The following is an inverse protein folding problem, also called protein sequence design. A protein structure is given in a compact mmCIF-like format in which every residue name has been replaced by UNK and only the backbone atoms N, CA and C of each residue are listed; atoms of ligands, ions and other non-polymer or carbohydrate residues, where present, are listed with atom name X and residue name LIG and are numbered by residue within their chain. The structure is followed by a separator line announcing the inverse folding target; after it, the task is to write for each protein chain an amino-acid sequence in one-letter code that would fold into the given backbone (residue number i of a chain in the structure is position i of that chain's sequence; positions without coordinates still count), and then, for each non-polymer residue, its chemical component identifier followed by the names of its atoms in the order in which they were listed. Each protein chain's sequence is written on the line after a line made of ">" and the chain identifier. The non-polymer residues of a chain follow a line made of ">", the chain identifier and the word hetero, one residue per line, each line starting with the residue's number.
data_IF_914365611394
#
_entry.id   IF_914365611394
#
_cell.length_a   1.000
_cell.length_b   1.000
_cell.length_c   1.000
_cell.angle_alpha   90.00
_cell.angle_beta   90.00
_cell.angle_gamma   90.00
#
_symmetry.space_group_name_H-M   'P 1'
#
loop_
_entity.id
_entity.type
_entity.pdbx_description
1 polymer ?
#
# COMPACT_ATOMS: atom_id res chain seq x y z
N UNK A 1 -14.16 -15.01 24.53
CA UNK A 1 -13.64 -14.07 25.16
C UNK A 1 -14.51 -12.99 23.91
N UNK A 2 -15.10 -12.24 23.93
CA UNK A 2 -15.52 -11.08 22.97
C UNK A 2 -14.20 -10.48 22.54
N UNK A 3 -13.89 -10.44 21.54
CA UNK A 3 -12.94 -9.21 20.62
C UNK A 3 -13.37 -8.19 21.25
N UNK A 4 -12.17 -7.78 21.40
CA UNK A 4 -12.01 -5.70 22.46
C UNK A 4 -12.52 -4.84 21.04
N UNK A 5 -13.54 -4.46 21.50
CA UNK A 5 -14.11 -3.39 20.85
C UNK A 5 -13.13 -2.47 19.85
N UNK A 6 -13.24 -2.22 19.19
CA UNK A 6 -12.84 -1.17 18.10
C UNK A 6 -12.98 0.13 17.75
N UNK A 7 -12.25 0.85 17.82
CA UNK A 7 -12.45 2.59 17.60
C UNK A 7 -13.56 2.55 16.31
N UNK A 8 -14.54 3.15 16.32
CA UNK A 8 -15.47 2.99 15.10
C UNK A 8 -14.91 4.19 13.83
N UNK A 9 -15.19 3.65 12.68
CA UNK A 9 -14.49 4.47 11.73
C UNK A 9 -15.51 5.74 11.35
N UNK A 10 -16.83 5.63 11.95
CA UNK A 10 -17.73 7.10 11.94
C UNK A 10 -16.93 8.12 12.86
N UNK A 11 -16.40 7.81 14.22
CA UNK A 11 -15.71 8.84 15.05
C UNK A 11 -14.69 9.22 14.53
N UNK A 12 -13.64 9.09 13.73
CA UNK A 12 -12.85 9.04 13.62
C UNK A 12 -12.42 10.71 12.98
N UNK A 13 -12.08 11.47 13.31
CA UNK A 13 -11.77 13.33 12.84
C UNK A 13 -11.40 13.31 11.32
N UNK A 14 -11.91 13.24 10.37
CA UNK A 14 -10.88 13.80 8.81
C UNK A 14 -10.52 12.86 8.69
N UNK A 15 -9.28 13.08 7.32
CA UNK A 15 -8.61 11.60 6.65
C UNK A 15 -10.42 11.04 5.66
N UNK A 16 -10.76 12.15 4.89
CA UNK A 16 -11.87 11.81 4.17
C UNK A 16 -11.39 10.71 2.67
N UNK A 17 -9.95 11.22 2.32
CA UNK A 17 -9.63 10.82 1.65
C UNK A 17 -9.24 9.12 2.09
N UNK A 18 -9.02 8.71 3.08
CA UNK A 18 -8.46 7.20 3.20
C UNK A 18 -9.98 6.81 3.69
N UNK A 19 -10.69 7.54 4.55
CA UNK A 19 -12.05 7.13 3.96
C UNK A 19 -12.93 6.57 3.19
N UNK A 20 -12.92 7.09 2.54
CA UNK A 20 -13.68 7.05 0.69
C UNK A 20 -12.80 5.71 0.20
N UNK A 21 -11.34 5.69 0.18
CA UNK A 21 -10.44 4.66 -0.46
C UNK A 21 -11.13 3.34 0.03
N UNK A 22 -11.00 3.64 1.56
CA UNK A 22 -10.94 2.22 2.68
C UNK A 22 -12.93 1.89 1.84
N UNK A 23 -13.79 2.79 1.69
CA UNK A 23 -15.36 2.70 1.79
C UNK A 23 -15.54 1.88 -0.02
N UNK A 24 -14.41 2.38 -0.81
CA UNK A 24 -14.45 1.79 -1.98
C UNK A 24 -13.77 0.23 -2.24
N UNK A 25 -12.91 0.36 -1.21
CA UNK A 25 -12.20 -1.64 -1.63
C UNK A 25 -12.99 -2.30 -0.85
N UNK A 26 -13.91 -1.97 0.23
CA UNK A 26 -15.10 -2.76 1.07
C UNK A 26 -16.65 -3.02 -0.13
N UNK A 27 -16.25 -1.74 -1.22
CA UNK A 27 -17.34 -2.33 -2.06
C UNK A 27 -17.00 -3.12 -3.32
N UNK A 28 -15.73 -2.86 -3.75
CA UNK A 28 -15.37 -3.33 -4.81
C UNK A 28 -13.56 -4.19 -4.20
N UNK A 29 -13.64 -5.21 -3.66
CA UNK A 29 -12.11 -5.85 -3.07
C UNK A 29 -11.38 -6.03 -4.19
N UNK A 30 -11.54 -6.00 -5.67
CA UNK A 30 -11.21 -6.29 -6.77
C UNK A 30 -10.15 -5.10 -7.25
N UNK A 31 -10.54 -4.06 -6.51
CA UNK A 31 -9.16 -3.17 -6.53
C UNK A 31 -8.30 -2.99 -6.45
N UNK A 32 -7.32 -4.33 -5.59
CA UNK A 32 -6.15 -4.33 -5.56
C UNK A 32 -5.46 -3.76 -3.71
N UNK A 33 -6.51 -3.86 -2.89
CA UNK A 33 -6.01 -3.33 -1.58
C UNK A 33 -5.83 -1.53 -1.73
N UNK A 34 -5.53 -1.46 -0.58
CA UNK A 34 -4.62 0.40 -0.14
C UNK A 34 -3.38 0.52 0.26
N UNK A 35 -2.72 1.23 0.11
CA UNK A 35 -1.47 1.88 0.43
C UNK A 35 -2.21 3.01 1.26
N UNK A 36 -1.09 3.17 2.35
CA UNK A 36 -1.72 4.41 3.24
C UNK A 36 0.02 4.93 3.70
N UNK A 37 0.37 6.12 3.08
CA UNK A 37 1.31 6.37 3.24
C UNK A 37 1.30 7.71 4.40
N UNK A 38 2.41 8.37 4.99
CA UNK A 38 2.11 9.11 6.36
C UNK A 38 3.09 8.97 7.52
N UNK A 39 3.07 9.90 8.27
CA UNK A 39 3.82 9.89 9.49
C UNK A 39 3.28 9.02 10.53
N UNK A 40 4.03 8.14 11.63
CA UNK A 40 3.69 7.58 13.00
C UNK A 40 2.59 8.49 13.15
N UNK A 41 1.71 7.99 13.92
CA UNK A 41 0.42 8.39 15.07
C UNK A 41 -0.40 8.95 14.09
N UNK A 42 -0.69 8.76 12.95
CA UNK A 42 -1.90 9.48 12.10
C UNK A 42 -3.10 8.41 12.12
N UNK A 43 -3.36 7.72 12.95
CA UNK A 43 -4.41 6.48 13.08
C UNK A 43 -4.88 5.20 11.88
N UNK A 44 -3.42 5.55 11.32
CA UNK A 44 -3.54 4.36 9.95
C UNK A 44 -3.94 3.04 10.38
N UNK A 45 -3.58 2.42 11.46
CA UNK A 45 -3.99 1.16 11.87
C UNK A 45 -5.87 0.95 12.67
N UNK A 46 -5.81 1.93 13.35
CA UNK A 46 -7.40 2.35 13.45
C UNK A 46 -7.94 2.46 12.09
N UNK A 47 -7.99 3.36 11.43
CA UNK A 47 -8.75 3.52 10.02
C UNK A 47 -8.82 2.09 9.28
N UNK A 48 -7.98 1.62 8.98
CA UNK A 48 -7.39 -0.13 8.64
C UNK A 48 -8.39 -0.58 9.35
N UNK A 49 -8.51 -0.90 10.75
CA UNK A 49 -9.41 -1.86 11.19
C UNK A 49 -10.96 -1.55 10.94
N UNK A 50 -11.39 -0.15 10.28
CA UNK A 50 -12.34 0.32 10.29
C UNK A 50 -13.01 -0.47 9.09
N UNK A 51 -12.31 -1.02 8.33
CA UNK A 51 -12.43 -1.80 6.93
C UNK A 51 -13.16 -2.91 7.30
N UNK A 52 -12.81 -3.96 7.91
CA UNK A 52 -12.90 -5.23 8.15
C UNK A 52 -14.43 -5.17 8.97
N UNK A 53 -14.71 -3.89 9.67
CA UNK A 53 -16.53 -3.27 9.84
C UNK A 53 -17.09 -3.58 8.57
N UNK A 54 -16.60 -2.67 7.17
CA UNK A 54 -17.33 -2.50 6.16
C UNK A 54 -17.27 -3.50 5.40
N UNK A 55 -16.52 -4.50 5.43
CA UNK A 55 -16.80 -5.77 4.76
C UNK A 55 -17.68 -6.57 5.41
N UNK A 56 -17.83 -6.47 7.14
CA UNK A 56 -18.54 -7.62 7.54
C UNK A 56 -18.01 -8.58 8.59
N UNK A 57 -18.12 -9.55 8.76
CA UNK A 57 -18.00 -10.44 9.74
C UNK A 57 -16.55 -11.37 9.59
N UNK A 58 -15.85 -10.37 8.59
CA UNK A 58 -14.13 -10.98 8.32
C UNK A 58 -12.79 -11.14 9.03
N UNK A 59 -12.22 -12.13 8.87
CA UNK A 59 -11.17 -11.90 9.91
C UNK A 59 -10.77 -10.33 9.67
N UNK A 60 -10.06 -9.90 10.41
CA UNK A 60 -9.06 -8.70 10.50
C UNK A 60 -7.67 -9.38 10.80
N UNK A 61 -6.63 -9.69 9.99
CA UNK A 61 -5.23 -10.12 10.31
C UNK A 61 -4.06 -9.72 10.16
N UNK A 62 -3.60 -9.30 11.13
CA UNK A 62 -2.21 -8.16 11.24
C UNK A 62 -1.34 -9.18 11.21
N UNK A 63 -0.04 -8.59 10.01
CA UNK A 63 1.45 -9.30 9.65
C UNK A 63 2.33 -8.69 10.85
N UNK A 64 3.29 -9.29 11.66
CA UNK A 64 3.99 -8.84 12.19
C UNK A 64 5.53 -8.31 11.12
N UNK A 65 6.53 -7.64 11.50
CA UNK A 65 7.40 -7.26 10.47
C UNK A 65 8.36 -8.65 10.60
N UNK A 66 8.18 -8.89 11.17
CA UNK A 66 9.70 -10.37 11.77
C UNK A 66 8.68 -11.76 10.70
N UNK A 67 8.04 -11.44 10.54
CA UNK A 67 6.75 -12.81 10.16
C UNK A 67 7.91 -13.32 8.63
N UNK A 68 8.28 -14.96 9.17
CA UNK A 68 8.94 -15.90 8.26
C UNK A 68 8.07 -15.80 7.42
N UNK A 69 8.13 -16.37 5.98
CA UNK A 69 7.66 -17.25 5.25
C UNK A 69 6.63 -18.11 5.45
N UNK A 70 6.83 -19.24 6.31
CA UNK A 70 6.47 -20.32 6.96
C UNK A 70 5.16 -19.61 8.06
N UNK A 71 4.99 -18.67 8.25
CA UNK A 71 4.50 -17.83 9.46
C UNK A 71 3.27 -17.35 8.32
N UNK A 72 3.88 -16.93 7.49
CA UNK A 72 2.63 -16.08 5.93
C UNK A 72 2.27 -17.29 5.42
N UNK A 73 2.82 -18.21 4.56
CA UNK A 73 1.75 -19.37 3.47
C UNK A 73 1.29 -20.26 4.86
N UNK A 74 1.97 -20.64 5.33
CA UNK A 74 1.97 -21.83 6.13
C UNK A 74 2.76 -22.91 6.06
N UNK A 75 3.07 -23.68 6.80
CA UNK A 75 3.73 -25.11 6.35
C UNK A 75 2.91 -26.98 6.43
N UNK A 76 3.63 -27.34 6.32
CA UNK A 76 3.39 -28.93 5.88
C UNK A 76 3.68 -29.82 7.00
N UNK A 77 3.39 -30.42 7.76
CA UNK A 77 4.19 -31.18 8.70
C UNK A 77 4.21 -32.57 8.21
N UNK A 78 5.25 -33.06 8.05
CA UNK A 78 5.83 -34.40 7.28
C UNK A 78 5.94 -35.67 8.53
N UNK A 79 5.66 -35.26 9.74
CA UNK A 79 6.14 -36.21 10.88
C UNK A 79 4.77 -36.88 10.96
N UNK A 80 3.59 -35.70 10.89
CA UNK A 80 2.16 -36.76 10.65
C UNK A 80 1.99 -37.29 9.07
N UNK A 81 2.95 -36.47 8.15
CA UNK A 81 2.66 -37.66 6.82
C UNK A 81 3.10 -39.23 6.83
N UNK A 82 4.22 -39.18 8.04
CA UNK A 82 4.90 -40.49 8.18
C UNK A 82 4.41 -41.22 8.88
N UNK A 83 3.86 -40.54 9.97
CA UNK A 83 2.55 -41.74 11.11
C UNK A 83 1.09 -41.87 10.09
N UNK A 84 1.12 -40.78 9.49
CA UNK A 84 -0.89 -41.16 9.04
C UNK A 84 -0.96 -41.41 7.86
N UNK A 85 0.14 -41.36 6.85
CA UNK A 85 0.27 -41.23 5.69
C UNK A 85 -0.42 -40.09 4.77
N UNK A 86 -0.83 -38.74 5.85
CA UNK A 86 -1.19 -37.45 5.47
C UNK A 86 -0.60 -36.39 5.86
N UNK A 87 -0.09 -35.71 4.98
CA UNK A 87 0.65 -34.42 5.33
C UNK A 87 -0.43 -33.45 5.94
N UNK A 88 -0.27 -32.68 6.93
CA UNK A 88 -1.19 -32.18 7.80
C UNK A 88 -0.32 -30.26 7.42
N UNK A 89 -1.34 -29.79 6.94
CA UNK A 89 -1.02 -28.42 6.45
C UNK A 89 -1.35 -27.37 7.77
N UNK A 90 -0.04 -26.73 8.38
CA UNK A 90 -0.62 -26.01 9.64
C UNK A 90 -0.72 -24.26 8.85
N UNK A 91 -1.85 -23.68 9.32
CA UNK A 91 -2.30 -22.78 8.36
C UNK A 91 -1.19 -21.52 8.67
N UNK A 92 -0.84 -20.95 7.80
CA UNK A 92 -0.32 -19.46 7.86
C UNK A 92 -0.89 -18.41 7.98
N UNK A 93 -0.35 -16.72 8.21
CA UNK A 93 -1.14 -15.61 8.29
C UNK A 93 -2.72 -15.66 7.07
N UNK A 94 -1.65 -15.96 6.19
CA UNK A 94 -3.04 -15.70 4.81
C UNK A 94 -4.25 -16.89 4.63
N UNK A 95 -4.29 -17.88 5.48
CA UNK A 95 -5.40 -19.29 5.22
C UNK A 95 -5.81 -18.08 6.72
N UNK A 96 -5.90 -17.25 7.58
CA UNK A 96 -6.44 -16.69 8.72
C UNK A 96 -7.18 -15.27 8.03
N UNK A 97 -6.09 -14.60 6.92
CA UNK A 97 -7.11 -13.63 6.36
C UNK A 97 -8.29 -13.65 5.65
N UNK A 98 -8.48 -15.17 5.03
CA UNK A 98 -9.47 -15.76 4.26
C UNK A 98 -10.69 -14.71 4.16
N UNK A 99 -11.63 -14.40 3.40
CA UNK A 99 -12.63 -13.55 3.34
C UNK A 99 -12.63 -12.40 4.14
N UNK A 100 -11.53 -11.89 4.72
CA UNK A 100 -11.53 -10.66 5.53
C UNK A 100 -10.53 -9.43 5.08
N UNK A 101 -9.56 -8.84 5.64
CA UNK A 101 -8.68 -7.87 5.71
C UNK A 101 -7.51 -8.68 6.10
N UNK A 102 -6.14 -8.40 5.35
CA UNK A 102 -4.73 -8.65 5.72
C UNK A 102 -4.12 -7.16 6.05
N UNK A 103 -3.74 -6.57 7.19
CA UNK A 103 -3.17 -5.60 7.53
C UNK A 103 -1.81 -5.61 7.50
N UNK A 104 -0.50 -4.79 7.05
CA UNK A 104 0.52 -4.68 6.74
C UNK A 104 1.05 -3.68 7.41
N UNK A 105 1.70 -3.72 8.59
CA UNK A 105 2.11 -2.24 8.76
C UNK A 105 3.77 -2.01 8.22
N UNK A 106 3.76 -1.22 8.04
CA UNK A 106 5.39 -0.84 7.42
C UNK A 106 5.75 -1.74 6.21
N UNK A 107 4.97 -1.57 5.62
CA UNK A 107 5.36 -2.69 4.52
C UNK A 107 6.50 -2.36 3.78
N UNK A 108 7.08 -1.51 3.98
CA UNK A 108 8.46 -0.95 3.52
C UNK A 108 9.49 -1.73 3.92
N UNK A 109 9.54 -1.94 5.59
CA UNK A 109 10.44 -2.72 6.37
C UNK A 109 10.36 -4.48 5.81
N UNK A 110 9.43 -5.03 5.67
CA UNK A 110 9.49 -6.33 5.28
C UNK A 110 10.51 -7.15 4.09
N UNK A 111 10.87 -8.27 4.17
CA UNK A 111 11.88 -8.54 3.46
C UNK A 111 10.55 -8.86 2.03
N UNK A 112 11.74 -8.37 0.81
CA UNK A 112 11.20 -8.13 -0.37
C UNK A 112 10.34 -9.41 -0.98
N UNK A 113 10.95 -10.60 -1.03
CA UNK A 113 10.29 -11.97 -1.42
C UNK A 113 8.68 -11.96 -0.44
N UNK A 114 8.57 -11.25 0.80
CA UNK A 114 7.84 -11.28 1.20
C UNK A 114 6.66 -10.63 0.72
N UNK A 115 6.99 -9.21 0.49
CA UNK A 115 5.59 -8.26 -0.37
C UNK A 115 5.47 -8.98 -1.61
N UNK A 116 6.45 -9.70 -2.47
CA UNK A 116 6.05 -10.39 -3.60
C UNK A 116 5.06 -10.94 -3.41
N UNK A 117 5.60 -11.96 -2.67
CA UNK A 117 4.35 -13.50 -2.53
C UNK A 117 3.29 -12.63 -2.08
N UNK A 118 2.88 -11.67 -1.09
CA UNK A 118 1.98 -11.08 -0.35
C UNK A 118 0.80 -10.44 -1.44
N UNK A 119 1.62 -9.75 -2.74
CA UNK A 119 0.70 -8.89 -3.42
C UNK A 119 -0.10 -10.49 -4.30
N UNK A 120 0.86 -11.40 -5.09
CA UNK A 120 0.70 -12.18 -5.66
C UNK A 120 -0.49 -12.96 -5.32
N UNK A 121 -0.53 -13.40 -4.37
CA UNK A 121 -1.75 -13.82 -3.59
C UNK A 121 -2.50 -12.91 -3.19
N UNK A 122 -2.65 -11.61 -2.83
CA UNK A 122 -3.42 -11.03 -2.98
C UNK A 122 -4.52 -10.82 -4.20
N UNK A 123 -3.93 -11.02 -5.21
CA UNK A 123 -4.17 -10.48 -6.80
C UNK A 123 -4.59 -11.83 -7.19
N UNK A 124 -4.29 -13.11 -7.08
CA UNK A 124 -4.84 -14.03 -7.42
C UNK A 124 -5.73 -14.88 -6.22
N UNK A 125 -5.85 -14.57 -5.52
CA UNK A 125 -6.90 -14.65 -4.30
C UNK A 125 -6.47 -16.31 -3.79
N UNK A 126 -5.37 -17.31 -4.19
CA UNK A 126 -5.14 -18.77 -3.53
C UNK A 126 -3.81 -18.38 -3.34
N UNK A 127 -3.24 -19.19 -2.06
CA UNK A 127 -2.11 -19.50 -1.81
C UNK A 127 -1.81 -21.05 -2.31
N UNK A 128 -0.11 -20.69 -2.31
CA UNK A 128 -0.01 -22.47 -2.97
C UNK A 128 1.32 -22.60 -1.75
N UNK A 129 1.37 -23.74 -1.41
CA UNK A 129 2.70 -24.58 -0.48
C UNK A 129 3.34 -25.36 -1.09
N UNK A 130 4.46 -25.48 -0.86
CA UNK A 130 5.09 -26.37 -1.98
C UNK A 130 6.56 -26.77 -1.08
N UNK A 131 6.49 -27.61 -0.37
CA UNK A 131 7.39 -28.71 0.30
C UNK A 131 7.49 -30.11 -0.11
N UNK A 132 8.74 -30.33 -0.40
CA UNK A 132 9.03 -31.96 -0.56
C UNK A 132 8.64 -32.54 -1.60
N UNK A 133 7.95 -31.57 -2.32
CA UNK A 133 7.48 -32.58 -3.36
C UNK A 133 5.78 -32.53 -3.30
N UNK A 134 5.62 -32.07 -2.38
CA UNK A 134 4.00 -32.38 -2.27
C UNK A 134 3.49 -30.35 -2.10
N UNK A 135 2.56 -30.08 -2.67
CA UNK A 135 1.58 -29.23 -3.18
C UNK A 135 0.42 -29.08 -2.47
N UNK A 136 0.45 -28.13 -1.37
CA UNK A 136 -1.20 -27.82 -1.14
C UNK A 136 -1.27 -26.11 -1.40
N UNK A 137 -2.64 -26.19 -1.74
CA UNK A 137 -3.62 -25.07 -2.20
C UNK A 137 -4.52 -24.69 -1.73
N UNK A 138 -5.19 -23.49 -1.41
CA UNK A 138 -5.81 -22.94 -0.14
C UNK A 138 -6.79 -21.95 -0.83
N UNK A 139 -7.92 -21.18 -0.41
CA UNK A 139 -8.61 -19.87 -0.82
C UNK A 139 -7.60 -19.12 0.25
N UNK A 140 -7.52 -17.57 -0.07
CA UNK A 140 -6.68 -16.61 0.64
C UNK A 140 -7.30 -15.22 -0.29
N UNK A 141 -8.51 -15.27 -0.19
CA UNK A 141 -9.35 -13.88 -0.78
C UNK A 141 -9.37 -12.83 0.08
N UNK A 142 -8.68 -12.24 0.29
CA UNK A 142 -8.52 -10.91 1.68
C UNK A 142 -8.37 -9.61 1.29
N UNK A 143 -8.60 -8.46 1.54
CA UNK A 143 -8.43 -7.05 1.05
C UNK A 143 -7.00 -6.85 1.74
N UNK A 144 -6.26 -6.19 0.57
CA UNK A 144 -4.83 -6.06 1.75
C UNK A 144 -4.66 -4.59 1.95
N UNK A 145 -4.39 -3.84 2.93
CA UNK A 145 -3.69 -2.77 3.43
C UNK A 145 -2.69 -2.56 4.21
N UNK A 146 -1.80 -2.36 3.13
CA UNK A 146 -0.27 -2.16 4.03
C UNK A 146 -0.36 -0.07 4.07
N UNK A 147 0.80 -0.29 5.36
CA UNK A 147 1.01 1.37 5.81
C UNK A 147 2.49 1.75 5.39
N UNK A 148 2.85 2.53 5.16
CA UNK A 148 4.26 3.33 5.18
C UNK A 148 4.71 4.39 5.63
N UNK A 149 6.01 4.67 6.15
CA UNK A 149 6.16 6.13 6.47
C UNK A 149 7.33 5.89 5.48
N UNK A 150 7.54 6.83 4.63
CA UNK A 150 8.12 7.58 3.55
C UNK A 150 9.61 8.07 4.53
N UNK A 151 9.51 8.26 5.23
CA UNK A 151 10.94 8.29 6.55
C UNK A 151 11.52 7.46 6.75
N UNK A 152 11.37 6.09 6.54
CA UNK A 152 12.31 4.75 7.04
C UNK A 152 12.26 4.27 5.35
N UNK A 153 12.06 4.79 4.59
CA UNK A 153 12.59 3.61 3.06
C UNK A 153 11.69 3.93 2.46
N UNK A 154 11.88 3.88 1.39
CA UNK A 154 11.00 3.82 0.15
C UNK A 154 10.67 2.08 -0.66
N UNK A 155 9.46 1.99 -1.31
CA UNK A 155 8.95 0.67 -1.42
C UNK A 155 9.87 0.34 -3.06
N UNK A 156 9.97 -0.40 -3.77
CA UNK A 156 10.41 -0.54 -5.33
C UNK A 156 9.41 -0.37 -5.65
N UNK A 157 9.54 0.48 -6.80
CA UNK A 157 8.10 1.37 -7.94
C UNK A 157 7.25 -0.20 -8.44
N UNK A 158 8.17 -1.50 -8.54
CA UNK A 158 6.94 -2.51 -9.21
C UNK A 158 6.24 -3.02 -8.25
N UNK A 159 6.49 -2.93 -6.94
CA UNK A 159 5.92 -3.69 -5.67
C UNK A 159 4.83 -2.19 -5.39
N UNK A 160 4.89 -1.10 -5.53
CA UNK A 160 4.01 0.08 -5.12
C UNK A 160 2.79 0.07 -6.50
N UNK A 161 3.36 0.06 -7.55
CA UNK A 161 2.15 -0.18 -8.60
C UNK A 161 0.78 -1.41 -8.35
N UNK A 162 1.43 -2.38 -7.78
CA UNK A 162 0.88 -3.77 -7.51
C UNK A 162 -0.16 -3.08 -6.22
N UNK A 163 -0.26 -2.32 -5.44
CA UNK A 163 -1.39 -1.82 -4.81
C UNK A 163 -2.67 -0.78 -5.79
N UNK A 164 -3.51 -1.01 -5.47
CA UNK A 164 -4.71 -0.23 -5.96
C UNK A 164 -4.57 0.90 -5.64
N UNK A 165 -4.94 1.41 -5.02
CA UNK A 165 -5.29 2.83 -4.28
C UNK A 165 -4.02 3.52 -3.30
N UNK A 166 -3.39 4.00 -3.43
CA UNK A 166 -2.77 4.82 -2.67
C UNK A 166 -3.04 6.26 -2.04
N UNK A 167 -2.43 6.54 -0.90
CA UNK A 167 -3.39 7.65 0.32
C UNK A 167 -2.96 7.67 0.74
N UNK A 168 -2.19 9.56 1.00
CA UNK A 168 -1.12 9.85 1.55
C UNK A 168 -2.05 10.46 2.40
N UNK A 169 -1.70 10.67 3.71
CA UNK A 169 -2.39 11.11 5.15
C UNK A 169 -1.38 12.32 5.45
N UNK A 170 -1.05 13.57 4.53
CA UNK A 170 -0.32 14.80 4.90
C UNK A 170 -0.97 15.52 5.82
N UNK A 171 -0.30 15.91 6.24
CA UNK A 171 -0.74 17.35 6.87
C UNK A 171 -0.74 17.45 8.79
N UNK A 172 -0.17 18.10 9.75
CA UNK A 172 -0.99 18.58 11.04
C UNK A 172 -2.17 18.45 11.08
N UNK A 173 -3.14 17.87 11.43
CA UNK A 173 -4.67 18.18 12.02
C UNK A 173 -4.68 19.79 12.32
N UNK A 174 -5.66 20.75 12.22
CA UNK A 174 -5.88 21.70 12.20
C UNK A 174 -5.90 21.96 13.82
N UNK A 175 -5.30 22.80 14.96
CA UNK A 175 -5.55 23.05 16.08
C UNK A 175 -7.25 22.13 17.03
N UNK A 176 -8.16 22.92 16.06
CA UNK A 176 -9.71 22.30 16.27
C UNK A 176 -9.87 20.75 16.40
N UNK A 177 -9.08 20.25 15.07
CA UNK A 177 -9.39 18.89 14.89
C UNK A 177 -8.72 18.07 15.37
N UNK A 178 -7.54 18.66 16.05
CA UNK A 178 -6.66 17.93 16.71
C UNK A 178 -7.37 17.59 18.08
N UNK A 179 -8.06 18.74 18.57
CA UNK A 179 -8.72 19.07 19.93
C UNK A 179 -9.82 17.80 19.85
N UNK A 180 -10.50 17.89 18.76
CA UNK A 180 -11.56 16.32 18.86
C UNK A 180 -11.11 15.36 18.47
N UNK A 181 -10.01 14.64 17.75
CA UNK A 181 -9.38 13.76 17.49
C UNK A 181 -8.77 13.54 19.42
N UNK A 182 -7.98 13.95 20.28
CA UNK A 182 -7.46 13.92 21.87
C UNK A 182 -9.13 13.28 22.72
N UNK A 183 -10.32 14.38 22.11
CA UNK A 183 -11.42 14.32 22.94
C UNK A 183 -11.80 13.07 22.61
N UNK A 184 -11.99 12.24 21.30
CA UNK A 184 -13.00 11.05 21.39
C UNK A 184 -12.12 10.14 21.63
N UNK A 185 -10.87 10.50 21.64
CA UNK A 185 -9.82 9.38 22.16
C UNK A 185 -9.88 8.96 23.36
N UNK A 186 -10.11 10.21 24.06
CA UNK A 186 -10.37 10.13 25.86
C UNK A 186 -11.67 9.47 26.59
N UNK A 187 -12.28 9.31 25.48
CA UNK A 187 -13.72 9.54 25.68
C UNK A 187 -14.26 8.00 25.83
N UNK A 188 -13.28 7.54 24.33
CA UNK A 188 -13.08 5.97 24.08
C UNK A 188 -12.21 4.96 25.02
N UNK A 189 -11.42 5.60 25.57
CA UNK A 189 -10.07 4.89 26.80
C UNK A 189 -11.38 4.95 27.71
N UNK A 190 -11.69 5.93 28.33
CA UNK A 190 -12.36 6.18 30.04
C UNK A 190 -13.97 5.27 29.16
N UNK A 191 -14.75 5.06 28.25
CA UNK A 191 -15.76 4.50 28.55
C UNK A 191 -16.26 3.39 26.77
N UNK A 192 -15.18 2.31 26.91
CA UNK A 192 -15.62 2.05 25.56
C UNK A 192 -17.15 1.27 24.96
N UNK A 193 -17.29 0.84 25.63
CA UNK A 193 -18.96 0.44 25.72
C UNK A 193 -19.72 1.33 25.65
N UNK A 194 -20.07 2.42 26.24
CA UNK A 194 -20.96 3.87 25.90
C UNK A 194 -20.29 4.63 24.85
N UNK A 195 -18.75 4.79 24.17
CA UNK A 195 -18.52 5.52 23.00
C UNK A 195 -18.96 4.54 22.06
N UNK A 196 -18.51 3.60 21.88
CA UNK A 196 -19.25 2.18 20.93
C UNK A 196 -20.69 2.25 20.56
N UNK A 197 -21.55 2.93 21.68
CA UNK A 197 -23.35 2.65 21.39
C UNK A 197 -23.69 4.03 21.20
N UNK A 198 -22.50 5.13 21.43
CA UNK A 198 -22.95 6.70 20.71
C UNK A 198 -22.72 6.45 19.65
N UNK A 199 -22.05 6.04 19.13
CA UNK A 199 -21.44 5.99 17.37
C UNK A 199 -22.04 4.54 16.66
N UNK A 200 -22.91 3.92 17.26
CA UNK A 200 -23.12 2.87 16.86
C UNK A 200 -24.17 2.64 15.72
N UNK A 201 -25.19 4.25 15.57
CA UNK A 201 -26.20 4.62 14.71
C UNK A 201 -25.41 5.03 13.05
N UNK A 202 -23.98 5.58 13.22
CA UNK A 202 -23.27 6.05 12.55
C UNK A 202 -22.60 5.49 11.57
N UNK A 203 -22.20 3.87 12.66
CA UNK A 203 -21.06 3.30 11.85
C UNK A 203 -22.14 2.46 11.29
N UNK A 204 -23.20 2.00 12.10
CA UNK A 204 -24.16 1.01 10.84
C UNK A 204 -24.78 2.08 10.09
N UNK A 205 -25.07 3.52 9.64
CA UNK A 205 -25.25 4.18 8.31
C UNK A 205 -24.35 3.50 7.36
N UNK A 206 -22.89 3.94 7.81
CA UNK A 206 -21.95 3.35 6.88
C UNK A 206 -21.71 2.20 6.53
N UNK A 207 -22.03 1.25 7.60
CA UNK A 207 -22.22 -0.22 6.91
C UNK A 207 -23.08 -0.36 5.94
N UNK A 208 -24.61 -0.16 6.19
CA UNK A 208 -25.38 0.33 5.30
C UNK A 208 -25.17 0.57 3.54
N UNK A 209 -24.64 1.81 4.12
CA UNK A 209 -24.51 2.29 2.70
C UNK A 209 -23.41 1.36 1.81
N UNK A 210 -22.65 0.90 2.54
CA UNK A 210 -21.38 0.11 1.69
C UNK A 210 -22.18 -0.72 1.36
N UNK A 211 -22.90 -1.60 1.87
CA UNK A 211 -23.76 -2.99 1.84
C UNK A 211 -24.28 -2.44 0.03
N UNK A 212 -25.12 -1.61 0.22
CA UNK A 212 -26.28 -0.67 -0.67
C UNK A 212 -25.19 -0.31 -2.01
N UNK A 213 -23.64 0.18 -1.83
CA UNK A 213 -23.25 0.09 -2.83
C UNK A 213 -22.83 -1.10 -3.35
N UNK A 214 -22.07 -2.20 -2.87
CA UNK A 214 -22.02 -3.06 -3.14
C UNK A 214 -22.54 -4.11 -4.09
N UNK A 215 -24.09 -3.79 -3.56
CA UNK A 215 -25.32 -4.58 -4.31
C UNK A 215 -25.72 -4.00 -5.66
N UNK A 216 -25.01 -2.87 -6.02
CA UNK A 216 -25.53 -2.01 -7.30
C UNK A 216 -24.51 -2.11 -8.01
N UNK A 217 -23.21 -2.37 -7.37
CA UNK A 217 -21.96 -2.11 -7.98
C UNK A 217 -22.01 -3.26 -9.47
N UNK A 218 -22.73 -4.20 -9.16
CA UNK A 218 -22.95 -5.37 -10.22
C UNK A 218 -23.87 -5.13 -11.63
N UNK A 219 -25.09 -3.98 -10.94
CA UNK A 219 -26.13 -2.99 -12.18
C UNK A 219 -25.16 -2.12 -12.80
N UNK A 220 -24.02 -1.65 -12.39
CA UNK A 220 -23.18 -0.05 -13.09
C UNK A 220 -22.33 -1.26 -14.07
N UNK A 221 -23.18 -0.63 -15.57
CA UNK A 221 -21.94 -1.06 -16.62
C UNK A 221 -20.45 -0.89 -16.63
N UNK A 222 -19.57 -1.19 -16.85
CA UNK A 222 -18.15 -0.26 -17.15
C UNK A 222 -18.64 0.29 -18.86
N UNK A 223 -18.38 1.49 -18.57
CA UNK A 223 -19.49 2.06 -20.06
C UNK A 223 -17.75 2.24 -20.36
N UNK A 224 -17.66 2.13 -22.20
CA UNK A 224 -16.61 2.32 -22.90
C UNK A 224 -16.35 4.12 -22.97
N UNK A 225 -17.47 4.69 -22.19
CA UNK A 225 -16.65 6.37 -22.75
C UNK A 225 -15.81 6.55 -21.21
N UNK A 226 -15.81 5.95 -20.30
CA UNK A 226 -15.23 6.08 -18.79
C UNK A 226 -14.07 5.55 -19.21
N UNK A 227 -13.99 4.24 -19.80
CA UNK A 227 -12.63 3.80 -20.35
C UNK A 227 -12.45 4.32 -21.17
N UNK A 228 -12.44 5.45 -22.47
CA UNK A 228 -12.05 6.04 -23.28
C UNK A 228 -11.38 7.34 -22.34
N UNK A 229 -12.02 7.85 -21.78
CA UNK A 229 -11.72 8.71 -20.89
C UNK A 229 -10.19 8.43 -20.05
N UNK A 230 -10.33 7.37 -19.10
CA UNK A 230 -9.44 7.02 -18.17
C UNK A 230 -8.25 6.65 -18.97
N UNK A 231 -8.36 5.81 -20.02
CA UNK A 231 -7.06 5.33 -21.04
C UNK A 231 -6.14 6.89 -21.72
N UNK A 232 -7.16 7.68 -21.61
CA UNK A 232 -6.47 9.14 -22.29
C UNK A 232 -5.73 9.62 -21.60
N UNK A 233 -6.02 9.79 -20.17
CA UNK A 233 -5.45 9.97 -19.21
C UNK A 233 -4.61 9.56 -18.33
N UNK A 234 -4.68 8.08 -18.30
CA UNK A 234 -3.47 7.10 -18.14
C UNK A 234 -2.58 7.67 -19.32
N UNK A 235 -2.61 7.74 -20.42
CA UNK A 235 -1.46 7.90 -21.53
C UNK A 235 -1.08 9.31 -21.27
N UNK A 236 -1.86 10.63 -20.78
CA UNK A 236 -1.42 11.82 -20.31
C UNK A 236 -0.30 11.74 -19.42
N UNK A 237 -0.20 10.69 -17.83
CA UNK A 237 -0.16 10.98 -17.16
C UNK A 237 1.55 10.20 -17.37
N UNK A 238 1.39 9.88 -18.46
CA UNK A 238 2.89 8.62 -18.59
C UNK A 238 3.34 7.46 -17.74
N UNK A 239 1.33 6.80 -17.40
CA UNK A 239 1.58 5.77 -16.78
C UNK A 239 2.52 4.75 -17.27
N UNK A 240 2.87 3.08 -16.96
CA UNK A 240 3.81 2.19 -17.67
C UNK A 240 2.46 1.04 -17.29
N UNK A 241 1.71 0.21 -18.24
CA UNK A 241 1.18 -1.08 -18.40
C UNK A 241 -0.41 -0.54 -17.76
N UNK A 242 -1.03 -1.18 -18.05
CA UNK A 242 -2.85 -1.72 -17.94
C UNK A 242 -3.62 -1.70 -16.64
N UNK A 243 -2.99 -1.83 -15.56
CA UNK A 243 -3.47 -2.12 -14.35
C UNK A 243 -4.06 -0.29 -13.53
N UNK A 244 -3.29 0.10 -13.77
CA UNK A 244 -3.87 1.98 -13.99
C UNK A 244 -5.12 2.33 -14.38
N UNK A 245 -5.38 1.79 -15.20
CA UNK A 245 -6.70 1.86 -16.35
C UNK A 245 -7.54 0.97 -15.50
N UNK A 246 -7.32 -0.44 -15.48
CA UNK A 246 -8.33 -1.40 -14.65
C UNK A 246 -8.35 -0.66 -13.42
N UNK A 247 -7.61 -0.61 -12.42
CA UNK A 247 -7.94 -0.21 -11.07
C UNK A 247 -8.90 1.68 -10.48
N UNK A 248 -8.36 2.14 -11.71
CA UNK A 248 -9.04 3.05 -11.99
C UNK A 248 -10.56 3.03 -12.39
N UNK A 249 -10.92 2.35 -13.29
CA UNK A 249 -12.21 2.64 -13.91
C UNK A 249 -13.00 1.57 -12.70
N UNK A 250 -12.42 0.93 -11.91
CA UNK A 250 -13.20 -0.08 -11.02
C UNK A 250 -13.67 1.00 -9.79
N UNK A 251 -12.51 1.42 -9.38
CA UNK A 251 -12.43 2.78 -8.63
C UNK A 251 -14.15 3.77 -8.36
N UNK A 252 -13.99 4.10 -9.98
CA UNK A 252 -14.66 5.40 -10.76
C UNK A 252 -15.74 4.68 -10.19
N UNK A 253 -16.30 3.12 -11.13
CA UNK A 253 -17.44 2.44 -10.55
C UNK A 253 -17.98 2.05 -9.53
N UNK A 254 -16.92 1.86 -8.82
CA UNK A 254 -16.95 1.69 -7.28
C UNK A 254 -17.57 3.24 -6.60
N UNK A 255 -17.18 4.19 -7.26
CA UNK A 255 -17.63 5.67 -6.66
C UNK A 255 -18.63 6.07 -6.98
N UNK A 256 -19.00 5.47 -8.27
CA UNK A 256 -20.25 5.85 -8.84
C UNK A 256 -21.73 5.05 -8.07
N UNK A 257 -21.46 4.25 -7.22
CA UNK A 257 -21.90 2.95 -6.26
C UNK A 257 -22.13 3.37 -5.06
N UNK A 258 -21.17 4.27 -4.91
CA UNK A 258 -21.58 4.65 -3.36
C UNK A 258 -21.78 6.07 -3.45
N UNK A 259 -21.92 6.79 -4.54
CA UNK A 259 -22.99 7.98 -4.30
C UNK A 259 -24.05 7.79 -4.72
N UNK A 260 -24.61 6.57 -5.13
CA UNK A 260 -25.71 5.77 -5.39
C UNK A 260 -26.52 6.29 -7.01
N UNK A 261 -25.47 6.16 -7.60
CA UNK A 261 -25.32 6.51 -9.26
C UNK A 261 -25.80 5.03 -10.34
N UNK A 262 -26.35 5.11 -11.19
CA UNK A 262 -26.34 3.81 -12.32
C UNK A 262 -25.26 3.70 -13.50
N UNK A 263 -24.72 5.14 -13.61
CA UNK A 263 -23.63 4.95 -14.29
C UNK A 263 -22.38 5.91 -13.68
N UNK A 264 -21.41 5.59 -14.72
CA UNK A 264 -19.94 6.14 -14.08
C UNK A 264 -20.00 7.78 -14.83
N UNK A 265 -20.21 8.98 -13.78
CA UNK A 265 -20.06 10.14 -14.06
C UNK A 265 -18.44 10.52 -14.34
N UNK A 266 -17.85 11.84 -14.17
CA UNK A 266 -16.87 12.60 -14.69
C UNK A 266 -16.59 12.55 -13.19
N UNK A 267 -17.59 13.27 -12.66
CA UNK A 267 -17.17 13.69 -11.16
C UNK A 267 -16.09 12.39 -10.45
N UNK A 268 -16.99 10.83 -11.02
CA UNK A 268 -16.39 9.34 -10.22
C UNK A 268 -14.85 9.56 -10.81
N UNK A 269 -14.92 9.66 -12.02
CA UNK A 269 -13.53 8.91 -12.14
C UNK A 269 -12.27 10.08 -11.78
N UNK A 270 -13.29 11.98 -11.78
CA UNK A 270 -11.84 12.60 -10.98
C UNK A 270 -12.23 12.28 -9.63
N UNK A 271 -12.75 12.02 -8.84
CA UNK A 271 -12.74 11.84 -7.62
C UNK A 271 -11.71 10.56 -6.86
N UNK A 272 -11.27 9.94 -7.71
CA UNK A 272 -10.49 8.68 -7.52
C UNK A 272 -9.02 8.66 -8.36
N UNK A 273 -9.29 9.89 -9.10
CA UNK A 273 -7.83 9.62 -10.03
C UNK A 273 -6.75 10.04 -9.42
N UNK A 274 -6.59 10.71 -8.20
CA UNK A 274 -4.96 11.01 -7.26
C UNK A 274 -4.85 9.29 -6.59
N UNK A 275 -5.93 8.84 -6.33
CA UNK A 275 -5.50 7.24 -5.11
C UNK A 275 -5.13 6.20 -6.11
N UNK A 276 -5.24 6.03 -7.73
CA UNK A 276 -5.11 5.71 -8.77
C UNK A 276 -3.78 5.99 -9.53
N UNK A 277 -3.38 6.92 -9.07
CA UNK A 277 -2.54 7.44 -10.33
C UNK A 277 -1.20 7.52 -9.59
N UNK A 278 -1.09 7.89 -8.35
CA UNK A 278 -0.39 9.18 -7.31
C UNK A 278 1.30 8.15 -7.44
N UNK A 279 0.78 6.51 -7.12
CA UNK A 279 1.95 5.88 -6.32
C UNK A 279 2.73 5.22 -8.02
N UNK A 280 1.92 5.91 -9.41
CA UNK A 280 2.05 5.16 -10.34
C UNK A 280 2.91 6.24 -11.69
N UNK A 281 2.70 7.69 -11.59
CA UNK A 281 3.14 8.92 -12.03
C UNK A 281 4.78 8.72 -11.76
N UNK A 282 5.89 8.65 -12.93
CA UNK A 282 6.39 9.23 -13.30
C UNK A 282 7.11 10.44 -12.36
N UNK A 283 7.93 10.48 -11.55
CA UNK A 283 9.03 11.74 -11.58
C UNK A 283 9.14 12.41 -12.90
N UNK A 284 8.62 13.26 -13.66
CA UNK A 284 9.17 13.79 -14.71
C UNK A 284 10.70 13.96 -14.20
N UNK A 285 11.82 13.64 -14.57
CA UNK A 285 13.04 13.86 -14.30
C UNK A 285 13.44 15.52 -14.32
N UNK A 286 13.45 16.16 -13.03
CA UNK A 286 13.59 17.58 -13.10
C UNK A 286 14.73 18.18 -14.22
N UNK A 287 14.23 19.09 -15.04
CA UNK A 287 15.31 19.31 -15.92
C UNK A 287 16.26 19.46 -15.66
N UNK A 288 17.38 18.72 -15.73
CA UNK A 288 18.74 18.45 -15.27
C UNK A 288 18.89 20.59 -16.07
N UNK A 289 19.94 21.33 -14.83
CA UNK A 289 19.84 22.58 -15.22
C UNK A 289 21.22 22.55 -16.34
N UNK A 290 20.58 22.88 -17.47
CA UNK A 290 21.75 22.98 -18.96
C UNK A 290 22.33 23.88 -18.39
N UNK A 291 23.93 23.38 -18.22
CA UNK A 291 24.92 24.24 -17.91
C UNK A 291 24.83 25.72 -18.89
N UNK A 292 25.04 26.19 -18.57
CA UNK A 292 24.76 28.14 -19.85
C UNK A 292 26.25 27.20 -20.71
N UNK A 293 26.02 27.36 -21.86
CA UNK A 293 26.68 27.27 -23.33
C UNK A 293 27.70 28.88 -23.14
N UNK A 294 28.57 28.79 -22.57
CA UNK A 294 29.26 29.97 -22.11
C UNK A 294 29.67 29.77 -23.91
N UNK A 295 29.17 29.93 -24.94
CA UNK A 295 29.95 30.62 -26.28
C UNK A 295 31.09 31.51 -26.01
N UNK A 296 32.17 31.06 -25.86
CA UNK A 296 33.65 31.58 -26.48
C UNK A 296 34.17 30.94 -27.04
N UNK A 297 33.84 31.61 -28.36
CA UNK A 297 35.30 31.57 -29.47
C UNK A 297 36.29 31.58 -29.06
N UNK A 298 37.28 30.41 -29.32
CA UNK A 298 38.35 30.49 -29.46
C UNK A 298 39.30 30.37 -30.89
N UNK A 299 40.41 31.26 -30.97
CA UNK A 299 40.46 31.62 -32.15
C UNK A 299 41.70 30.49 -32.72
N UNK A 300 41.80 30.49 -34.46
CA UNK A 300 42.50 29.36 -33.91
C UNK A 300 44.12 29.12 -34.46
N UNK A 301 44.39 28.44 -33.47
CA UNK A 301 45.95 28.02 -33.69
C UNK A 301 46.25 26.92 -34.54
N UNK A 302 47.34 27.61 -35.57
CA UNK A 302 47.91 26.66 -36.54
C UNK A 302 49.20 25.59 -35.58
N UNK A 303 48.76 23.80 -36.18
CA UNK A 303 49.54 23.10 -36.44
C UNK A 303 50.27 22.51 -35.28
N UNK A 304 50.22 21.24 -34.76
CA UNK A 304 51.57 20.43 -34.98
C UNK A 304 50.75 18.59 -34.71
N UNK A 305 51.09 18.17 -35.30
CA UNK A 305 50.70 16.63 -35.65
C UNK A 305 51.20 15.88 -34.37
N UNK A 306 49.83 14.41 -33.80
CA UNK A 306 50.56 13.69 -33.50
C UNK A 306 49.13 12.46 -33.42
N UNK A 307 49.17 11.61 -34.13
CA UNK A 307 48.08 10.06 -34.00
C UNK A 307 48.20 9.78 -32.64
N UNK A 308 47.33 9.57 -31.88
CA UNK A 308 47.61 8.46 -30.43
C UNK A 308 46.63 8.26 -29.66
N UNK A 309 45.50 7.33 -29.92
CA UNK A 309 45.28 5.96 -29.09
C UNK A 309 44.82 6.80 -27.63
N UNK A 310 43.71 6.96 -27.53
CA UNK A 310 43.22 7.03 -25.71
C UNK A 310 42.64 5.74 -24.85
N UNK A 311 43.14 4.58 -25.50
CA UNK A 311 43.44 3.93 -24.43
C UNK A 311 44.34 3.64 -24.07
N UNK A 312 44.21 2.95 -22.89
CA UNK A 312 45.29 3.24 -21.62
C UNK A 312 46.31 3.89 -20.71
N UNK A 313 45.18 4.43 -19.54
CA UNK A 313 45.77 5.33 -18.89
C UNK A 313 46.26 4.69 -17.50
N UNK A 314 47.38 4.32 -17.20
CA UNK A 314 48.05 3.28 -15.64
C UNK A 314 47.23 4.11 -14.56
N UNK A 315 47.33 3.14 -13.63
CA UNK A 315 46.81 3.35 -12.91
C UNK A 315 47.54 5.07 -11.67
N UNK A 316 47.39 6.02 -11.31
CA UNK A 316 48.30 7.05 -10.79
C UNK A 316 47.97 6.59 -9.25
N UNK A 317 49.08 6.16 -8.53
CA UNK A 317 49.26 6.41 -7.34
C UNK A 317 48.43 7.48 -6.29
N UNK A 318 47.76 7.55 -5.41
CA UNK A 318 47.16 8.81 -4.71
C UNK A 318 47.68 8.04 -3.15
N UNK A 319 48.61 9.40 -2.86
CA UNK A 319 49.42 9.31 -1.88
C UNK A 319 48.39 8.78 -0.28
N UNK A 320 48.94 7.38 0.11
CA UNK A 320 48.14 7.81 1.96
C UNK A 320 48.18 8.55 2.59
N UNK A 321 47.03 8.61 3.17
CA UNK A 321 47.07 9.45 3.94
C UNK A 321 47.54 9.14 4.98
N UNK A 322 48.10 10.20 6.49
CA UNK A 322 48.50 9.63 7.59
C UNK A 322 48.05 8.59 8.40
N UNK A 323 48.48 8.03 8.94
CA UNK A 323 47.74 6.60 9.48
C UNK A 323 47.61 7.89 10.90
N UNK A 324 45.87 8.02 11.22
CA UNK A 324 44.92 9.01 12.34
C UNK A 324 45.89 7.56 13.64
N UNK A 325 46.62 7.72 14.54
CA UNK A 325 46.78 7.09 15.64
C UNK A 325 45.64 6.78 16.72
N UNK A 326 44.86 5.54 16.97
CA UNK A 326 43.47 5.47 17.42
C UNK A 326 43.44 5.26 19.36
N UNK A 327 42.96 6.30 19.78
CA UNK A 327 43.02 6.77 21.30
C UNK A 327 43.18 5.55 22.61
N UNK A 328 44.10 5.20 22.97
CA UNK A 328 43.67 4.17 24.17
C UNK A 328 42.98 4.20 25.23
N UNK A 329 41.89 3.73 25.15
CA UNK A 329 41.13 3.54 26.43
C UNK A 329 41.29 2.99 28.06
N UNK A 330 41.85 3.46 28.71
CA UNK A 330 42.50 3.26 29.77
C UNK A 330 40.95 2.60 30.60
N UNK A 331 41.37 0.93 31.03
CA UNK A 331 40.22 0.01 31.84
C UNK A 331 40.63 0.50 33.07
N UNK A 332 39.16 0.52 33.75
CA UNK A 332 39.00 1.23 35.44
C UNK A 332 39.58 0.02 35.98
N UNK A 333 39.78 0.63 37.44
CA UNK A 333 40.39 -0.18 38.36
C UNK A 333 39.06 -0.99 38.85
#
# INVERSE_FOLDING_TARGET
>A
MSEPAHFPLAAVVGADELKLALCLTAIDPKIGGVLIEGPRGMAKSTLARGLADLLGEGPFVTLPLGASEERLVGTLDLDAALGQGKAQFSPGVLAKADGGVLYVDEVNLLADHLVDLLLDVAASGTNRVERDGISHRHSARFVLIGTMNPEEGELRPQLLDRFGLNVLLEGQPLPEARGQIIRRRLDFDSDTEAFCAQWAPAQGALRERCRGARERLAQIALDDQALAQITQRCFAAGVDGLRADLVWLRAARAHAAWRGAQVIEAEDIDAVAEFALRHRRREAPAPQPQAPDTGAALPPAAGQQGQGQWGELPPQATPSGARREVPSWAKKP
#
